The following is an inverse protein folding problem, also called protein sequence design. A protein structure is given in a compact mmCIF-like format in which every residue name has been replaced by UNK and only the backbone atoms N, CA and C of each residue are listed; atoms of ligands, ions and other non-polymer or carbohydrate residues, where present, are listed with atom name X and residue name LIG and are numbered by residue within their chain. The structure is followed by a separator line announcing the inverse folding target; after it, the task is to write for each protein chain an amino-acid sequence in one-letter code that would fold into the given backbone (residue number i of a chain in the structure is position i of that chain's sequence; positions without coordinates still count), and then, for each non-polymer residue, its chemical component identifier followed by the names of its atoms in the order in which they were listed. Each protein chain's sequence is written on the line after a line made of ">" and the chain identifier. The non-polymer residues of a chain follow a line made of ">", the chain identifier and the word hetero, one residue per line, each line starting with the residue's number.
data_IF_367599850208
#
_entry.id   IF_367599850208
#
_cell.length_a   1.000
_cell.length_b   1.000
_cell.length_c   1.000
_cell.angle_alpha   90.00
_cell.angle_beta   90.00
_cell.angle_gamma   90.00
#
_symmetry.space_group_name_H-M   'P 1'
#
loop_
_entity.id
_entity.type
_entity.pdbx_description
1 polymer ?
#
# COMPACT_ATOMS: atom_id res chain seq x y z
N UNK A 1 -10.42 -21.66 16.29
CA UNK A 1 -10.81 -20.82 14.42
C UNK A 1 -10.21 -20.06 14.65
N UNK A 2 -9.09 -19.55 13.77
CA UNK A 2 -8.53 -18.53 13.59
C UNK A 2 -9.61 -17.61 12.59
N UNK A 3 -10.60 -16.58 12.69
CA UNK A 3 -10.92 -16.21 12.25
C UNK A 3 -10.04 -15.47 10.98
N UNK A 4 -9.89 -15.74 9.44
CA UNK A 4 -9.22 -14.99 8.86
C UNK A 4 -9.49 -13.58 8.59
N UNK A 5 -8.21 -13.00 8.92
CA UNK A 5 -8.24 -11.60 8.81
C UNK A 5 -9.06 -10.34 7.58
N UNK A 6 -9.78 -9.86 7.61
CA UNK A 6 -10.43 -8.99 6.70
C UNK A 6 -9.17 -8.65 5.63
N UNK A 7 -9.15 -9.47 4.35
CA UNK A 7 -8.12 -8.63 3.41
C UNK A 7 -7.63 -7.17 3.47
N UNK A 8 -8.88 -6.66 3.70
CA UNK A 8 -8.42 -5.27 3.58
C UNK A 8 -7.98 -4.68 4.97
N UNK A 9 -8.07 -5.00 5.87
CA UNK A 9 -7.20 -5.33 7.09
C UNK A 9 -6.20 -5.38 7.39
N UNK A 10 -5.55 -6.25 6.44
CA UNK A 10 -4.23 -7.28 6.53
C UNK A 10 -3.30 -6.40 5.34
N UNK A 11 -3.91 -5.72 4.17
CA UNK A 11 -3.30 -4.59 3.29
C UNK A 11 -2.91 -3.35 3.66
N UNK A 12 -3.67 -3.01 4.58
CA UNK A 12 -3.67 -1.68 5.63
C UNK A 12 -2.25 -2.05 6.77
N UNK A 13 -2.60 -2.84 7.23
CA UNK A 13 -1.54 -3.52 8.46
C UNK A 13 0.06 -3.43 7.78
N UNK A 14 -0.08 -4.30 6.25
CA UNK A 14 1.26 -4.70 5.25
C UNK A 14 1.66 -2.99 5.14
N UNK A 15 1.00 -1.99 4.68
CA UNK A 15 1.73 -0.36 4.17
C UNK A 15 1.64 -0.03 5.87
N UNK A 16 1.52 -0.14 6.73
CA UNK A 16 1.95 0.36 8.00
C UNK A 16 3.46 0.08 8.43
N UNK A 17 3.31 -1.45 8.34
CA UNK A 17 4.76 -2.32 8.67
C UNK A 17 5.63 -1.83 7.79
N UNK A 18 4.90 -1.33 6.17
CA UNK A 18 6.37 -1.26 5.49
C UNK A 18 6.94 0.06 5.65
N UNK A 19 5.89 1.31 6.14
CA UNK A 19 6.55 2.30 6.40
C UNK A 19 7.26 2.34 7.62
N UNK A 20 6.45 1.81 8.75
CA UNK A 20 7.42 1.82 9.81
C UNK A 20 9.36 1.61 9.55
N UNK A 21 8.84 0.39 9.10
CA UNK A 21 10.58 -0.59 8.54
C UNK A 21 11.20 0.45 7.68
N UNK A 22 10.62 1.45 6.91
CA UNK A 22 11.38 2.74 5.88
C UNK A 22 12.01 3.94 7.13
N UNK A 23 10.76 4.11 7.84
CA UNK A 23 11.18 4.92 9.09
C UNK A 23 11.90 4.10 10.02
N UNK A 24 12.19 3.03 11.20
CA UNK A 24 13.41 2.42 11.18
C UNK A 24 14.76 2.48 10.73
N UNK A 25 14.68 2.80 9.44
CA UNK A 25 15.86 2.41 8.47
C UNK A 25 16.58 3.88 8.37
N UNK A 26 15.38 4.84 8.41
CA UNK A 26 16.23 6.44 8.77
C UNK A 26 15.46 7.24 7.39
N UNK A 27 15.11 6.35 6.36
CA UNK A 27 14.51 6.61 5.01
C UNK A 27 13.60 8.06 5.50
N UNK A 28 13.59 9.00 5.10
CA UNK A 28 12.70 10.61 5.37
C UNK A 28 12.81 11.34 4.04
N UNK A 29 11.37 12.58 4.47
CA UNK A 29 11.37 13.91 3.76
C UNK A 29 10.88 12.68 2.40
N UNK A 30 11.73 13.40 1.58
CA UNK A 30 11.51 13.54 -0.02
C UNK A 30 11.58 11.70 -0.30
N UNK A 31 12.85 11.26 0.15
CA UNK A 31 13.61 9.85 0.10
C UNK A 31 12.18 9.37 0.45
N UNK A 32 11.16 8.92 1.79
CA UNK A 32 10.13 8.26 2.09
C UNK A 32 8.89 8.72 0.80
N UNK A 33 8.76 9.64 0.56
CA UNK A 33 7.97 9.64 -0.41
C UNK A 33 8.25 9.13 -1.57
N UNK A 34 9.28 9.25 -2.48
CA UNK A 34 9.87 8.17 -3.45
C UNK A 34 9.45 6.70 -2.99
N UNK A 35 10.16 6.04 -1.67
CA UNK A 35 9.81 4.64 -1.50
C UNK A 35 8.37 4.52 -1.50
N UNK A 36 7.18 5.41 -1.19
CA UNK A 36 6.10 5.01 -0.98
C UNK A 36 5.24 5.35 -2.17
N UNK A 37 6.09 5.77 -3.71
CA UNK A 37 5.91 6.23 -4.90
C UNK A 37 5.27 4.50 -5.66
N UNK A 38 4.13 4.31 -5.15
CA UNK A 38 4.04 2.40 -5.51
C UNK A 38 3.75 2.99 -7.39
N UNK A 39 4.96 1.88 -8.18
CA UNK A 39 4.62 1.84 -8.96
C UNK A 39 3.16 1.11 -9.34
N UNK A 40 1.98 1.58 -9.40
CA UNK A 40 0.74 1.12 -10.45
C UNK A 40 1.22 0.27 -11.80
N UNK A 41 1.55 -0.65 -12.04
CA UNK A 41 1.91 -1.31 -13.06
C UNK A 41 0.56 -1.52 -13.20
N UNK A 42 -0.21 -0.10 -14.03
CA UNK A 42 -0.99 -0.23 -15.23
C UNK A 42 -0.86 -1.51 -16.28
N UNK A 43 -1.75 -2.22 -15.97
CA UNK A 43 -1.94 -3.48 -16.67
C UNK A 43 -1.42 -5.05 -16.59
N UNK A 44 -2.13 -6.00 -15.54
CA UNK A 44 -2.78 -7.05 -16.58
C UNK A 44 -4.23 -7.64 -15.98
N UNK A 45 -4.88 -6.61 -15.84
CA UNK A 45 -6.64 -7.83 -16.01
C UNK A 45 -6.31 -8.50 -17.26
N UNK A 46 -5.54 -9.80 -17.20
CA UNK A 46 -5.99 -10.97 -17.73
C UNK A 46 -7.37 -11.52 -17.84
N UNK A 47 -7.72 -11.26 -18.58
CA UNK A 47 -9.71 -11.52 -18.74
C UNK A 47 -9.85 -12.60 -18.90
N UNK A 48 -8.32 -13.63 -18.68
CA UNK A 48 -8.64 -15.20 -18.81
C UNK A 48 -8.22 -16.25 -17.26
N UNK A 49 -8.63 -15.12 -16.59
CA UNK A 49 -8.12 -15.35 -15.21
C UNK A 49 -9.40 -15.71 -14.25
N UNK A 50 -10.24 -17.10 -14.36
CA UNK A 50 -11.39 -16.70 -14.06
C UNK A 50 -11.41 -16.21 -12.52
N UNK A 51 -12.57 -15.63 -12.30
CA UNK A 51 -12.71 -14.98 -10.90
C UNK A 51 -12.96 -16.12 -9.99
N UNK A 52 -12.99 -17.48 -10.17
CA UNK A 52 -13.12 -18.43 -9.36
C UNK A 52 -12.39 -19.19 -8.30
N UNK A 53 -11.13 -18.26 -8.19
CA UNK A 53 -9.96 -18.93 -7.47
C UNK A 53 -10.10 -17.63 -6.12
N UNK A 54 -10.91 -18.03 -4.91
CA UNK A 54 -11.14 -17.04 -3.88
C UNK A 54 -9.62 -17.02 -3.61
N UNK A 55 -8.70 -17.15 -3.62
CA UNK A 55 -7.38 -16.95 -3.01
C UNK A 55 -6.70 -16.24 -3.62
N UNK A 56 -6.66 -16.06 -5.17
CA UNK A 56 -6.48 -14.73 -5.95
C UNK A 56 -6.94 -13.45 -5.88
N UNK A 57 -8.67 -13.58 -5.49
CA UNK A 57 -8.97 -12.60 -5.30
C UNK A 57 -8.74 -11.54 -3.47
N UNK A 58 -8.34 -12.78 -2.75
CA UNK A 58 -7.85 -12.65 -1.71
C UNK A 58 -6.69 -11.56 -1.53
N UNK A 59 -5.60 -12.35 -2.03
CA UNK A 59 -4.41 -11.46 -2.56
C UNK A 59 -4.56 -10.10 -3.42
N UNK A 60 -5.27 -10.11 -4.40
CA UNK A 60 -5.35 -8.93 -4.63
C UNK A 60 -5.94 -7.86 -4.19
N UNK A 61 -7.34 -8.43 -3.39
CA UNK A 61 -7.61 -7.30 -2.05
C UNK A 61 -6.68 -6.53 -1.55
N UNK A 62 -5.84 -7.81 -0.61
CA UNK A 62 -4.86 -7.53 0.38
C UNK A 62 -3.69 -6.15 -0.31
N UNK A 63 -3.45 -6.43 -1.81
CA UNK A 63 -2.15 -5.70 -2.33
C UNK A 63 -2.72 -4.65 -2.96
N UNK A 64 -3.96 -3.94 -3.15
CA UNK A 64 -5.15 -3.22 -3.67
C UNK A 64 -4.98 -2.15 -2.01
N UNK A 65 -5.55 -2.59 -1.08
CA UNK A 65 -5.62 -2.42 0.35
C UNK A 65 -4.09 -1.75 0.55
N UNK A 66 -3.34 -2.55 0.54
CA UNK A 66 -1.62 -1.68 0.88
C UNK A 66 -1.33 -0.87 0.15
N UNK A 67 -1.80 -0.35 -1.12
CA UNK A 67 -1.52 0.21 -2.04
C UNK A 67 -1.88 1.63 -1.63
N UNK A 68 -3.12 1.41 -1.90
CA UNK A 68 -3.93 2.56 -1.24
C UNK A 68 -3.68 3.34 -0.02
N UNK A 69 -3.59 2.23 0.71
CA UNK A 69 -3.03 3.02 2.37
C UNK A 69 -1.46 3.56 2.05
N UNK A 70 -0.92 2.90 1.31
CA UNK A 70 0.98 3.71 0.87
C UNK A 70 0.91 5.22 0.22
N UNK A 71 -0.30 5.14 -0.47
CA UNK A 71 -0.57 6.25 -1.64
C UNK A 71 -1.65 7.47 -0.59
N UNK A 72 -2.23 7.07 0.41
CA UNK A 72 -2.91 8.58 1.25
C UNK A 72 -1.64 8.56 1.93
N UNK A 73 -1.06 7.88 2.49
CA UNK A 73 -0.07 7.94 3.26
C UNK A 73 1.01 9.30 2.72
N UNK A 74 1.57 9.33 1.60
CA UNK A 74 2.11 9.54 1.01
C UNK A 74 1.56 11.27 0.36
N UNK A 75 0.17 11.12 0.29
CA UNK A 75 -0.57 12.18 -0.30
C UNK A 75 -0.57 13.05 0.67
N UNK A 76 -0.75 12.48 1.96
CA UNK A 76 -0.59 13.30 3.74
C UNK A 76 0.62 13.72 3.94
N UNK A 77 1.58 13.19 3.65
CA UNK A 77 2.94 13.46 3.81
C UNK A 77 3.52 14.93 2.77
N UNK A 78 3.32 14.84 1.63
CA UNK A 78 3.28 15.82 0.58
C UNK A 78 2.76 17.16 0.89
N UNK A 79 1.57 17.09 1.48
CA UNK A 79 0.74 18.07 1.99
C UNK A 79 1.33 18.77 3.05
N UNK A 80 1.94 17.80 4.42
CA UNK A 80 2.12 18.46 5.33
C UNK A 80 4.17 18.95 5.19
N UNK A 81 4.64 18.50 4.26
CA UNK A 81 5.91 18.62 4.07
C UNK A 81 5.37 20.06 2.87
N UNK A 82 4.59 20.43 1.85
CA UNK A 82 5.04 21.19 1.19
C UNK A 82 4.13 22.66 2.28
N UNK A 83 3.64 22.43 2.92
CA UNK A 83 2.87 23.40 3.95
C UNK A 83 3.73 23.97 5.42
N UNK A 84 5.15 23.54 4.95
CA UNK A 84 6.29 23.80 5.69
C UNK A 84 7.23 24.48 4.72
N UNK A 85 7.18 24.72 3.76
CA UNK A 85 8.08 25.81 2.67
C UNK A 85 7.84 26.63 1.64
N UNK A 86 6.53 26.96 2.39
CA UNK A 86 5.82 28.00 2.03
C UNK A 86 5.60 29.08 3.65
#
# INVERSE_FOLDING_TARGET
>A
MTESLDPIVEGRLLAFRHILCLLAAGVRGEALLSALETSYQDGQEDPGASAEDSVDAVVFAIETAKADEERAIRDLLELTLGARSS
#
